data_IF_813100284143
#
_entry.id   IF_813100284143
#
_cell.length_a   1.000
_cell.length_b   1.000
_cell.length_c   1.000
_cell.angle_alpha   90.00
_cell.angle_beta   90.00
_cell.angle_gamma   90.00
#
_symmetry.space_group_name_H-M   'P 1'
#
loop_
_entity.id
_entity.type
_entity.pdbx_description
1 polymer ?
#
# COMPACT_ATOMS: atom_id res chain seq x y z
N UNK A 1 65.92 -7.31 -1.62
CA UNK A 1 65.49 -7.15 -0.06
C UNK A 1 64.55 -5.70 -0.61
N UNK A 2 63.19 -5.64 -0.15
CA UNK A 2 61.97 -5.84 0.44
C UNK A 2 60.93 -5.65 0.48
N UNK A 3 59.87 -6.72 0.75
CA UNK A 3 58.66 -7.21 0.22
C UNK A 3 58.09 -6.57 2.04
N UNK A 4 57.63 -5.56 1.78
CA UNK A 4 56.79 -4.74 3.05
C UNK A 4 55.38 -5.41 2.64
N UNK A 5 54.71 -6.31 3.29
CA UNK A 5 53.65 -6.69 3.42
C UNK A 5 52.87 -5.57 4.90
N UNK A 6 52.01 -5.06 4.17
CA UNK A 6 50.50 -4.35 5.08
C UNK A 6 50.03 -5.48 5.81
N UNK A 7 50.57 -6.40 6.73
CA UNK A 7 49.80 -7.33 7.14
C UNK A 7 49.24 -6.43 8.10
N UNK A 8 47.56 -6.44 7.50
CA UNK A 8 46.20 -5.55 8.55
C UNK A 8 46.19 -6.89 9.17
N UNK A 9 46.57 -6.82 11.07
CA UNK A 9 45.70 -8.05 11.60
C UNK A 9 44.53 -9.17 11.09
N UNK A 10 44.74 -10.26 11.22
CA UNK A 10 43.47 -11.30 10.24
C UNK A 10 42.48 -11.02 11.89
N UNK A 11 42.77 -10.60 12.95
CA UNK A 11 41.51 -10.21 13.44
C UNK A 11 40.92 -9.09 13.00
N UNK A 12 41.12 -8.42 12.47
CA UNK A 12 40.34 -6.95 11.67
C UNK A 12 39.35 -7.78 10.68
N UNK A 13 40.24 -8.54 9.58
CA UNK A 13 39.32 -9.10 8.81
C UNK A 13 38.07 -10.01 9.25
N UNK A 14 38.32 -10.69 10.37
CA UNK A 14 37.38 -11.56 10.76
C UNK A 14 36.12 -10.42 11.68
N UNK A 15 36.54 -9.70 12.06
CA UNK A 15 35.77 -8.62 12.66
C UNK A 15 34.40 -8.03 11.44
N UNK A 16 34.73 -7.39 10.23
CA UNK A 16 34.28 -7.14 9.14
C UNK A 16 34.27 -8.37 8.35
N UNK A 17 33.47 -8.81 7.75
CA UNK A 17 32.88 -10.10 6.90
C UNK A 17 33.56 -9.91 5.68
N UNK A 18 34.14 -10.87 4.95
CA UNK A 18 34.91 -10.49 3.61
C UNK A 18 33.87 -10.33 2.26
N UNK A 19 33.18 -9.47 2.24
CA UNK A 19 32.39 -9.49 1.76
C UNK A 19 31.17 -8.26 1.52
N UNK A 20 30.34 -7.45 0.84
CA UNK A 20 29.28 -6.67 1.42
C UNK A 20 28.28 -7.88 1.86
N UNK A 21 27.86 -7.31 3.41
CA UNK A 21 27.24 -8.03 4.24
C UNK A 21 25.88 -7.24 3.86
N UNK A 22 25.27 -7.93 2.77
CA UNK A 22 23.82 -7.81 2.84
C UNK A 22 22.72 -8.53 3.52
N UNK A 23 23.98 -9.24 4.52
CA UNK A 23 23.10 -10.25 5.29
C UNK A 23 22.21 -9.60 6.44
N UNK A 24 21.77 -8.08 6.25
CA UNK A 24 20.44 -7.53 7.11
C UNK A 24 19.61 -6.59 6.61
N UNK A 25 19.74 -7.65 4.83
CA UNK A 25 19.20 -6.04 4.17
C UNK A 25 17.60 -7.34 3.97
N UNK A 26 16.82 -6.33 3.65
CA UNK A 26 15.47 -7.44 3.26
C UNK A 26 15.29 -8.14 2.20
N UNK A 27 15.79 -7.87 1.24
CA UNK A 27 15.83 -8.30 0.31
C UNK A 27 16.86 -9.17 -0.60
N UNK A 28 17.79 -9.64 0.29
CA UNK A 28 19.14 -10.30 0.30
C UNK A 28 18.77 -11.82 -0.19
N UNK A 29 19.80 -12.75 -1.50
CA UNK A 29 19.61 -13.51 -1.97
C UNK A 29 19.78 -14.76 -0.77
N UNK A 30 18.14 -15.47 -0.51
CA UNK A 30 17.84 -16.36 0.41
C UNK A 30 17.06 -16.15 1.29
N UNK A 31 15.84 -17.39 1.29
CA UNK A 31 14.89 -17.71 2.51
C UNK A 31 15.88 -17.98 3.81
N UNK A 32 16.37 -16.73 4.61
CA UNK A 32 16.81 -17.19 5.48
C UNK A 32 15.41 -18.13 6.69
N UNK A 33 15.76 -18.63 7.91
CA UNK A 33 14.45 -19.05 8.78
C UNK A 33 13.51 -18.23 8.88
N UNK A 34 12.64 -19.49 8.52
CA UNK A 34 11.20 -18.78 8.46
C UNK A 34 10.79 -17.86 9.25
N UNK A 35 11.09 -17.58 10.57
CA UNK A 35 11.29 -16.22 11.35
C UNK A 35 11.82 -15.21 10.97
N UNK A 36 12.89 -14.80 10.13
CA UNK A 36 13.19 -13.95 9.83
C UNK A 36 12.68 -13.92 8.44
N UNK A 37 12.24 -14.36 7.19
CA UNK A 37 11.68 -14.30 6.10
C UNK A 37 9.78 -13.61 6.61
N UNK A 38 9.57 -14.10 7.95
CA UNK A 38 8.28 -13.48 8.15
C UNK A 38 8.22 -12.61 8.81
N UNK A 39 8.73 -11.61 9.40
CA UNK A 39 9.34 -10.51 10.15
C UNK A 39 10.02 -9.31 8.89
N UNK A 40 10.47 -9.99 8.11
CA UNK A 40 10.35 -8.86 6.72
C UNK A 40 9.00 -8.67 5.85
N UNK A 41 8.26 -9.98 5.40
CA UNK A 41 6.78 -9.22 5.21
C UNK A 41 6.23 -8.75 5.99
N UNK A 42 6.27 -8.85 7.33
CA UNK A 42 5.64 -8.10 8.38
C UNK A 42 5.74 -6.66 8.17
N UNK A 43 7.14 -6.36 7.66
CA UNK A 43 7.81 -4.99 8.02
C UNK A 43 7.53 -4.45 6.74
N UNK A 44 7.42 -5.22 5.75
CA UNK A 44 7.15 -4.43 4.28
C UNK A 44 5.54 -4.13 4.31
N UNK A 45 4.75 -4.95 4.76
CA UNK A 45 2.88 -5.08 5.24
C UNK A 45 3.00 -3.53 6.28
N UNK A 46 4.01 -3.38 6.88
CA UNK A 46 3.44 -2.05 8.17
C UNK A 46 3.84 -0.77 6.93
N UNK A 47 5.21 -1.10 6.41
CA UNK A 47 5.21 0.23 5.12
C UNK A 47 3.98 0.62 4.25
N UNK A 48 3.94 -0.17 3.87
CA UNK A 48 2.67 -0.28 2.20
C UNK A 48 1.81 -0.29 3.29
N UNK A 49 1.40 -0.22 4.29
CA UNK A 49 -0.05 -0.10 5.25
C UNK A 49 0.01 1.64 5.84
N UNK A 50 1.26 1.65 5.99
CA UNK A 50 1.72 2.90 6.16
C UNK A 50 1.28 4.06 5.51
N UNK A 51 1.93 3.89 4.26
CA UNK A 51 1.85 4.81 2.83
C UNK A 51 0.58 4.69 2.45
N UNK A 52 -0.47 3.74 2.39
CA UNK A 52 -1.83 3.26 2.19
C UNK A 52 -2.51 4.38 3.56
N UNK A 53 -1.96 4.68 4.74
CA UNK A 53 -2.76 5.70 5.21
C UNK A 53 -2.73 6.84 5.12
N UNK A 54 -1.34 7.09 5.02
CA UNK A 54 -0.59 8.56 4.66
C UNK A 54 -1.67 9.05 3.52
N UNK A 55 -1.57 7.98 2.33
CA UNK A 55 -2.51 8.32 1.31
C UNK A 55 -3.76 8.63 1.44
N UNK A 56 -4.43 7.58 2.11
CA UNK A 56 -5.58 7.73 2.71
C UNK A 56 -6.06 8.90 3.28
N UNK A 57 -5.40 9.57 4.27
CA UNK A 57 -5.58 10.66 4.87
C UNK A 57 -5.12 12.50 4.15
N UNK A 58 -4.32 12.16 2.83
CA UNK A 58 -4.02 12.80 2.34
C UNK A 58 -5.12 13.12 0.95
N UNK A 59 -5.27 11.97 0.59
CA UNK A 59 -6.21 12.09 -0.95
C UNK A 59 -7.47 11.22 -0.86
N UNK A 60 -7.60 10.44 0.38
CA UNK A 60 -8.61 10.03 0.74
C UNK A 60 -10.03 10.90 0.80
N UNK A 61 -11.08 10.33 0.83
CA UNK A 61 -12.22 11.31 1.33
C UNK A 61 -12.07 12.08 2.64
N UNK A 62 -12.40 13.50 2.48
CA UNK A 62 -11.73 14.79 3.18
C UNK A 62 -10.14 15.10 3.47
N UNK A 63 -9.17 14.21 2.44
CA UNK A 63 -8.67 14.35 2.53
C UNK A 63 -7.62 16.13 1.70
N UNK A 64 -6.50 16.21 2.95
CA UNK A 64 -6.27 17.69 2.67
C UNK A 64 -5.71 17.89 1.94
N UNK A 65 -5.25 17.61 0.56
CA UNK A 65 -5.07 17.80 -0.93
C UNK A 65 -5.76 17.29 -2.06
N UNK A 66 -6.44 16.64 -1.42
CA UNK A 66 -7.77 16.34 -2.18
C UNK A 66 -8.61 17.28 -3.06
N UNK A 67 -8.43 17.20 -4.50
CA UNK A 67 -8.93 18.21 -5.34
C UNK A 67 -10.26 18.50 -5.39
N UNK A 68 -11.65 19.38 -5.24
CA UNK A 68 -12.62 19.72 -5.21
C UNK A 68 -13.20 19.38 -6.30
N UNK A 69 -12.64 19.31 -7.78
CA UNK A 69 -13.29 18.94 -8.78
C UNK A 69 -13.15 17.84 -8.77
N UNK A 70 -12.44 17.07 -8.15
CA UNK A 70 -12.69 15.13 -8.23
C UNK A 70 -13.94 14.45 -6.98
N UNK A 71 -14.19 15.76 -6.45
CA UNK A 71 -14.86 15.39 -5.51
C UNK A 71 -16.47 16.03 -6.56
N UNK A 72 -16.36 16.61 -7.25
CA UNK A 72 -17.55 16.88 -8.19
C UNK A 72 -17.84 16.00 -8.76
N UNK A 73 -16.74 15.48 -9.80
CA UNK A 73 -17.00 14.62 -10.72
C UNK A 73 -17.59 13.29 -9.88
N UNK A 74 -17.17 12.87 -8.76
CA UNK A 74 -17.70 11.57 -8.12
C UNK A 74 -19.00 11.98 -7.73
N UNK A 75 -19.42 13.31 -7.00
CA UNK A 75 -20.58 13.33 -6.53
C UNK A 75 -21.59 13.68 -8.18
N UNK A 76 -21.62 14.31 -8.94
CA UNK A 76 -22.55 14.28 -9.81
C UNK A 76 -22.87 12.49 -10.73
N UNK A 77 -21.31 11.98 -10.85
CA UNK A 77 -21.72 10.46 -10.80
C UNK A 77 -22.84 9.64 -9.96
N UNK A 78 -22.77 10.15 -8.60
CA UNK A 78 -23.36 9.39 -8.09
C UNK A 78 -25.22 9.87 -8.18
N UNK A 79 -25.44 10.82 -8.38
CA UNK A 79 -26.38 11.98 -8.49
C UNK A 79 -27.05 11.64 -10.16
N UNK A 80 -26.34 11.14 -10.47
CA UNK A 80 -26.68 10.62 -11.96
C UNK A 80 -27.00 9.13 -12.10
N UNK A 81 -26.31 7.92 -11.10
CA UNK A 81 -27.14 7.13 -11.24
C UNK A 81 -27.83 7.04 -10.13
N UNK A 82 -28.34 7.79 -8.89
CA UNK A 82 -29.27 7.87 -8.34
C UNK A 82 -30.92 8.36 -9.10
N UNK A 83 -30.64 9.22 -9.82
CA UNK A 83 -31.57 9.37 -11.10
C UNK A 83 -32.01 8.39 -11.83
N UNK A 84 -31.05 7.77 -12.52
CA UNK A 84 -31.37 6.37 -13.27
C UNK A 84 -32.08 5.83 -12.35
N UNK A 85 -31.91 5.61 -11.32
CA UNK A 85 -32.52 4.55 -10.16
C UNK A 85 -33.82 4.84 -9.94
N UNK A 86 -34.28 6.12 -10.19
CA UNK A 86 -35.46 6.76 -9.63
C UNK A 86 -36.25 6.67 -11.04
N UNK A 87 -35.58 6.65 -12.15
CA UNK A 87 -36.34 6.39 -13.44
C UNK A 87 -36.80 5.25 -13.91
N UNK A 88 -35.66 3.89 -13.18
CA UNK A 88 -36.46 2.74 -13.33
C UNK A 88 -37.44 2.50 -12.38
N UNK A 89 -37.57 2.50 -11.46
CA UNK A 89 -38.31 2.79 -10.29
C UNK A 89 -39.61 3.45 -11.01
N UNK A 90 -40.01 4.68 -11.66
CA UNK A 90 -40.95 5.05 -12.02
C UNK A 90 -41.64 4.49 -13.71
N UNK A 91 -40.19 3.87 -14.29
CA UNK A 91 -41.02 3.11 -15.33
C UNK A 91 -41.19 2.08 -15.04
N UNK A 92 -41.28 2.01 -13.72
CA UNK A 92 -41.80 0.18 -13.24
C UNK A 92 -41.04 -1.13 -13.47
N UNK A 93 -39.26 -0.70 -13.90
CA UNK A 93 -38.53 -1.56 -14.51
C UNK A 93 -38.04 -2.65 -13.00
N UNK A 94 -38.27 -1.50 -11.63
CA UNK A 94 -37.58 -2.31 -10.78
C UNK A 94 -38.80 -2.06 -9.54
N UNK A 95 -38.67 -3.22 -8.53
CA UNK A 95 -39.43 -3.16 -7.47
C UNK A 95 -39.18 -2.30 -6.38
N UNK A 96 -39.67 -1.51 -5.59
CA UNK A 96 -39.97 -0.40 -4.70
C UNK A 96 -38.52 -1.83 -3.42
N UNK A 97 -38.44 -3.04 -3.54
CA UNK A 97 -37.27 -3.77 -2.59
C UNK A 97 -36.06 -3.55 -3.32
N UNK A 98 -36.37 -3.38 -4.26
CA UNK A 98 -34.85 -3.50 -5.18
C UNK A 98 -34.26 -2.24 -5.42
N UNK A 99 -35.28 -0.77 -5.85
CA UNK A 99 -34.70 0.38 -5.32
C UNK A 99 -34.22 0.37 -4.09
N UNK A 100 -34.66 -0.10 -3.06
CA UNK A 100 -33.72 -0.11 -1.66
C UNK A 100 -32.71 -0.30 -1.58
N UNK A 101 -32.72 -1.69 -2.04
CA UNK A 101 -31.40 -2.11 -2.12
C UNK A 101 -30.00 -1.34 -2.74
N UNK A 102 -30.51 -1.03 -4.41
CA UNK A 102 -29.65 -0.37 -5.01
C UNK A 102 -29.32 0.91 -4.36
N UNK A 103 -30.10 1.67 -3.82
CA UNK A 103 -30.04 3.01 -3.54
C UNK A 103 -29.00 3.09 -2.40
N UNK A 104 -29.28 2.21 -1.52
CA UNK A 104 -28.55 1.94 -0.23
C UNK A 104 -26.65 1.13 -0.65
N UNK A 105 -26.53 0.62 -1.50
CA UNK A 105 -25.20 0.92 -1.91
C UNK A 105 -24.65 1.63 -2.87
N UNK A 106 -25.24 2.66 -3.09
CA UNK A 106 -25.38 3.70 -3.77
C UNK A 106 -24.32 5.43 -3.35
N UNK A 107 -25.12 4.65 -1.49
CA UNK A 107 -24.73 6.18 -0.28
C UNK A 107 -23.82 5.51 0.02
#
# INVERSE_FOLDING_TARGET
MIKTILSIPSSVTELFGTGPQWDHWPFGPGYGNLNASLLKLAFVGLILGSICLFLRVLFGPKGIFRDKELDREAAEMREKALKDLEAELASGEISELDYKFKKKRLL
#
